data_IF_162437429786
#
_entry.id   IF_162437429786
#
_cell.length_a   1.000
_cell.length_b   1.000
_cell.length_c   1.000
_cell.angle_alpha   90.00
_cell.angle_beta   90.00
_cell.angle_gamma   90.00
#
_symmetry.space_group_name_H-M   'P 1'
#
loop_
_entity.id
_entity.type
_entity.pdbx_description
1 polymer ?
#
# COMPACT_ATOMS: atom_id res chain seq x y z
N UNK A 1 6.45 12.59 -10.90
CA UNK A 1 5.39 13.01 -11.73
C UNK A 1 4.11 13.50 -11.34
N UNK A 2 3.45 14.55 -11.61
CA UNK A 2 2.15 14.62 -11.44
C UNK A 2 1.49 14.86 -9.86
N UNK A 3 2.58 14.91 -8.95
CA UNK A 3 1.97 14.86 -7.20
C UNK A 3 1.28 15.69 -7.02
N UNK A 4 1.19 16.90 -7.14
CA UNK A 4 0.56 17.98 -6.37
C UNK A 4 -0.09 19.10 -8.01
N UNK A 5 -1.05 18.65 -8.38
CA UNK A 5 -1.99 19.18 -9.36
C UNK A 5 -3.25 19.65 -8.41
N UNK A 6 -3.82 21.03 -8.66
CA UNK A 6 -5.05 21.28 -7.89
C UNK A 6 -6.19 20.91 -9.07
N UNK A 7 -5.89 20.70 -10.35
CA UNK A 7 -7.51 20.55 -11.34
C UNK A 7 -7.41 19.18 -12.12
N UNK A 8 -6.60 18.37 -12.36
CA UNK A 8 -6.48 17.05 -12.78
C UNK A 8 -6.72 16.00 -12.21
N UNK A 9 -7.35 14.86 -13.20
CA UNK A 9 -7.69 13.47 -12.85
C UNK A 9 -6.36 12.96 -12.05
N UNK A 10 -6.20 12.55 -10.71
CA UNK A 10 -4.70 12.18 -10.59
C UNK A 10 -4.67 10.48 -10.66
N UNK A 11 -3.50 9.83 -11.47
CA UNK A 11 -3.23 8.61 -11.65
C UNK A 11 -2.49 7.79 -10.52
N UNK A 12 -2.70 6.88 -9.85
CA UNK A 12 -2.48 6.44 -9.00
C UNK A 12 -1.59 5.02 -9.49
N UNK A 13 -0.28 5.15 -9.44
CA UNK A 13 0.87 4.18 -10.00
C UNK A 13 1.84 4.11 -8.92
N UNK A 14 2.33 2.69 -8.77
CA UNK A 14 3.39 2.11 -8.39
C UNK A 14 4.54 1.25 -8.74
N UNK A 15 5.52 1.63 -9.05
CA UNK A 15 6.69 0.62 -9.45
C UNK A 15 7.80 0.39 -8.64
N UNK A 16 8.24 -0.45 -7.98
CA UNK A 16 9.50 -0.98 -6.82
C UNK A 16 10.58 -0.97 -7.62
N UNK A 17 11.62 -0.25 -7.99
CA UNK A 17 12.56 -0.45 -8.43
C UNK A 17 13.76 -1.35 -7.79
N UNK A 18 13.51 -1.84 -6.30
CA UNK A 18 14.32 -2.09 -5.73
C UNK A 18 14.05 -4.15 -5.66
N UNK A 19 12.70 -4.08 -6.02
CA UNK A 19 12.51 -5.77 -5.63
C UNK A 19 12.13 -6.30 -4.43
N UNK A 20 12.71 -5.06 -3.68
CA UNK A 20 12.62 -5.35 -2.48
C UNK A 20 11.41 -5.19 -1.40
N UNK A 21 10.37 -4.15 -1.65
CA UNK A 21 8.67 -4.27 -1.06
C UNK A 21 7.93 -4.82 -1.96
N UNK A 22 7.34 -4.97 -0.09
CA UNK A 22 6.45 -5.73 -0.17
C UNK A 22 5.16 -5.28 -0.42
N UNK A 23 4.70 -4.26 0.64
CA UNK A 23 3.86 -3.29 0.44
C UNK A 23 4.08 -1.72 0.37
N UNK A 24 3.70 -0.93 -0.18
CA UNK A 24 3.54 0.35 -0.81
C UNK A 24 2.20 1.33 -0.56
N UNK A 25 2.84 2.35 0.39
CA UNK A 25 1.01 3.28 0.39
C UNK A 25 1.36 4.60 -0.02
N UNK A 26 0.19 4.68 -0.72
CA UNK A 26 -0.47 6.03 -1.86
C UNK A 26 -1.38 6.71 -1.47
N UNK A 27 -1.16 7.87 -0.67
CA UNK A 27 -0.14 8.64 -0.72
C UNK A 27 0.70 8.38 0.59
N UNK A 28 2.22 8.60 0.19
CA UNK A 28 3.22 8.63 1.56
C UNK A 28 2.97 9.28 2.32
N UNK A 29 2.82 10.60 2.07
CA UNK A 29 2.58 11.32 3.31
C UNK A 29 1.65 12.23 3.36
N UNK A 30 1.43 12.70 4.69
CA UNK A 30 -0.16 13.06 4.60
C UNK A 30 -1.23 12.90 4.87
N UNK A 31 -2.38 13.77 4.90
CA UNK A 31 -3.83 13.22 5.60
C UNK A 31 -4.02 12.14 4.69
N UNK A 32 -3.68 12.00 3.63
CA UNK A 32 -4.39 11.21 2.74
C UNK A 32 -5.47 11.50 1.88
N UNK A 33 -4.76 11.77 0.87
CA UNK A 33 -5.78 12.69 0.23
C UNK A 33 -5.93 12.77 -1.32
N UNK A 34 -6.98 11.01 -1.72
CA UNK A 34 -7.11 10.98 -3.00
C UNK A 34 -8.18 11.46 -3.83
N UNK A 35 -8.16 12.33 -5.03
CA UNK A 35 -9.56 13.11 -5.21
C UNK A 35 -10.48 12.19 -6.23
N UNK A 36 -11.86 12.44 -5.91
CA UNK A 36 -12.73 11.96 -7.05
C UNK A 36 -12.16 11.46 -8.24
N UNK A 37 -12.60 10.29 -9.06
CA UNK A 37 -12.58 10.33 -10.43
C UNK A 37 -10.89 9.53 -10.94
N UNK A 38 -10.04 9.65 -9.51
CA UNK A 38 -8.29 9.07 -9.84
C UNK A 38 -8.23 7.91 -10.51
N UNK A 39 -7.80 7.67 -11.71
CA UNK A 39 -7.46 6.50 -11.88
C UNK A 39 -6.35 5.65 -11.07
N UNK A 40 -6.78 4.21 -10.94
CA UNK A 40 -5.69 3.53 -10.11
C UNK A 40 -5.41 2.45 -11.07
N UNK A 41 -3.91 2.42 -11.34
CA UNK A 41 -3.35 1.26 -12.37
C UNK A 41 -2.39 0.35 -11.28
N UNK A 42 -2.88 -0.75 -11.64
CA UNK A 42 -2.54 -1.86 -10.67
C UNK A 42 -1.73 -2.80 -11.83
N UNK A 43 -0.32 -3.59 -11.30
CA UNK A 43 0.50 -3.93 -12.37
C UNK A 43 0.17 -5.22 -12.52
N UNK A 44 0.49 -6.86 -12.68
CA UNK A 44 0.27 -7.55 -12.74
C UNK A 44 0.47 -8.99 -11.84
N UNK A 45 1.65 -8.19 -11.26
CA UNK A 45 2.57 -8.59 -10.18
C UNK A 45 2.67 -8.14 -9.01
N UNK A 46 1.10 -7.27 -8.80
CA UNK A 46 0.49 -6.80 -7.90
C UNK A 46 -0.92 -6.43 -7.34
N UNK A 47 -1.58 -6.89 -6.26
CA UNK A 47 -2.65 -6.57 -5.49
C UNK A 47 -2.57 -5.07 -4.66
N UNK A 48 -4.05 -4.34 -5.39
CA UNK A 48 -4.26 -2.80 -4.52
C UNK A 48 -5.58 -3.33 -3.78
N UNK A 49 -5.33 -2.66 -2.33
CA UNK A 49 -6.30 -2.45 -1.55
C UNK A 49 -6.19 -0.77 -1.27
N UNK A 50 -7.97 -0.53 -1.71
CA UNK A 50 -7.81 1.16 -1.16
C UNK A 50 -9.02 1.10 0.35
N UNK A 51 -8.46 1.88 1.09
CA UNK A 51 -8.73 2.39 2.39
C UNK A 51 -9.63 3.49 2.14
N UNK A 52 -10.80 3.83 2.79
CA UNK A 52 -11.57 5.06 2.86
C UNK A 52 -11.52 5.28 4.41
N UNK A 53 -11.72 6.47 4.96
CA UNK A 53 -12.04 6.76 6.68
C UNK A 53 -11.64 5.62 7.70
N UNK A 54 -10.43 4.83 7.17
CA UNK A 54 -10.02 3.86 8.01
C UNK A 54 -10.54 2.52 8.11
N UNK A 55 -11.68 2.26 7.00
CA UNK A 55 -12.00 0.75 6.73
C UNK A 55 -11.44 0.41 5.16
N UNK A 56 -11.12 -0.54 5.45
CA UNK A 56 -10.96 -1.41 3.82
C UNK A 56 -11.99 -1.50 3.05
N UNK A 57 -11.98 -0.84 1.98
CA UNK A 57 -12.99 -1.19 0.88
C UNK A 57 -12.83 -2.35 0.18
N UNK A 58 -12.05 -2.14 -0.93
CA UNK A 58 -12.17 -3.41 -2.17
C UNK A 58 -10.65 -3.10 -2.24
N UNK A 59 -10.66 -4.85 -2.63
CA UNK A 59 -8.97 -5.37 -3.54
C UNK A 59 -9.09 -5.27 -4.96
N UNK A 60 -8.04 -4.33 -5.65
CA UNK A 60 -8.16 -4.37 -6.86
C UNK A 60 -7.48 -5.51 -7.49
N UNK A 61 -7.35 -6.18 -8.72
CA UNK A 61 -6.44 -7.33 -8.96
C UNK A 61 -5.77 -6.14 -10.37
N UNK A 62 -4.74 -6.71 -10.80
CA UNK A 62 -3.98 -6.15 -12.01
C UNK A 62 -5.36 -5.12 -13.12
N UNK A 63 -4.37 -4.12 -13.51
CA UNK A 63 -5.35 -3.93 -14.63
C UNK A 63 -5.96 -2.04 -14.27
N UNK A 64 -6.99 -1.63 -15.32
CA UNK A 64 -7.04 0.30 -14.35
C UNK A 64 -8.55 -0.32 -13.95
N UNK A 65 -8.51 0.84 -13.03
CA UNK A 65 -9.59 0.73 -12.43
C UNK A 65 -10.13 2.58 -11.80
N UNK A 66 -11.03 2.87 -11.63
CA UNK A 66 -11.54 4.77 -11.33
C UNK A 66 -11.78 4.29 -10.04
N UNK A 67 -11.02 5.08 -9.12
CA UNK A 67 -11.44 5.46 -7.74
C UNK A 67 -12.53 6.08 -8.03
N UNK A 68 -13.84 5.81 -6.81
CA UNK A 68 -14.96 6.67 -6.56
C UNK A 68 -14.83 6.88 -5.08
N UNK A 69 -14.28 8.44 -4.58
CA UNK A 69 -14.32 8.89 -3.51
C UNK A 69 -14.77 10.02 -3.14
N UNK A 70 -15.78 10.12 -2.59
CA UNK A 70 -16.75 11.46 -2.21
C UNK A 70 -16.10 12.39 -2.07
N UNK A 71 -15.28 12.29 -2.03
CA UNK A 71 -13.77 13.73 -2.51
C UNK A 71 -13.67 14.62 -3.70
N UNK A 72 -15.22 15.33 -3.44
CA UNK A 72 -15.15 16.86 -4.77
C UNK A 72 -14.47 17.73 -4.63
N UNK A 73 -13.15 18.10 -5.76
CA UNK A 73 -12.40 19.14 -5.34
C UNK A 73 -12.95 20.60 -4.87
N UNK A 74 -13.96 20.86 -5.29
CA UNK A 74 -14.45 22.06 -4.70
C UNK A 74 -15.56 22.28 -3.32
N UNK A 75 -16.22 20.77 -2.82
CA UNK A 75 -16.55 20.86 -1.49
C UNK A 75 -15.57 21.08 -0.52
N UNK A 76 -14.66 19.70 -0.63
CA UNK A 76 -13.37 19.93 0.33
C UNK A 76 -13.06 20.53 1.00
N UNK A 77 -12.56 22.24 -0.24
CA UNK A 77 -12.06 23.33 0.34
C UNK A 77 -13.00 24.42 1.68
N UNK A 78 -14.40 24.14 1.17
CA UNK A 78 -15.38 24.87 1.78
C UNK A 78 -15.86 23.92 3.43
N UNK A 79 -15.36 22.78 3.28
CA UNK A 79 -15.77 21.54 4.58
C UNK A 79 -14.59 21.63 5.18
N UNK A 80 -13.27 21.50 4.81
CA UNK A 80 -11.95 21.89 5.38
C UNK A 80 -11.47 22.97 6.14
N UNK A 81 -12.30 23.78 5.61
CA UNK A 81 -12.00 25.42 6.51
C UNK A 81 -11.77 25.63 8.13
N UNK A 82 -12.67 24.55 8.96
CA UNK A 82 -12.64 24.20 10.72
C UNK A 82 -11.50 23.29 10.96
N UNK A 83 -10.80 22.80 9.77
CA UNK A 83 -9.55 21.80 10.08
C UNK A 83 -8.14 22.52 9.67
N UNK A 84 -8.32 23.80 9.53
CA UNK A 84 -7.18 24.09 9.09
C UNK A 84 -6.53 23.27 7.42
N UNK A 85 -7.80 23.63 6.44
CA UNK A 85 -7.27 23.23 5.23
C UNK A 85 -7.22 21.39 5.19
N UNK A 86 -7.29 20.80 5.71
CA UNK A 86 -7.18 19.34 5.94
C UNK A 86 -8.05 18.56 5.54
N UNK A 87 -8.28 17.68 4.87
CA UNK A 87 -9.52 17.30 4.21
C UNK A 87 -9.46 15.77 5.67
N UNK A 88 -10.93 15.77 5.81
CA UNK A 88 -11.43 14.97 6.76
C UNK A 88 -11.72 13.46 6.16
N UNK A 89 -11.79 13.73 5.27
CA UNK A 89 -12.24 12.43 3.91
C UNK A 89 -10.82 12.12 4.29
N UNK A 90 -10.41 10.89 4.43
CA UNK A 90 -8.86 10.33 4.33
C UNK A 90 -9.31 8.93 3.50
N UNK A 91 -8.54 8.72 2.49
CA UNK A 91 -8.42 8.08 1.06
C UNK A 91 -6.66 7.50 1.19
N UNK A 92 -6.31 5.91 1.03
CA UNK A 92 -5.30 5.96 0.81
C UNK A 92 -5.29 4.45 0.09
N UNK A 93 -4.01 3.58 -0.75
CA UNK A 93 -4.04 3.02 -1.46
C UNK A 93 -2.92 2.23 -0.91
N UNK A 94 -3.19 0.77 -0.81
CA UNK A 94 -2.36 -0.09 -0.21
C UNK A 94 -1.72 -0.59 -1.61
N UNK A 95 -0.29 -0.96 -2.20
CA UNK A 95 -0.02 -1.86 -3.23
C UNK A 95 0.81 -2.78 -2.42
N UNK A 96 0.16 -3.86 -3.00
CA UNK A 96 0.67 -5.53 -2.43
C UNK A 96 1.42 -6.01 -3.79
N UNK A 97 2.83 -6.14 -3.44
CA UNK A 97 3.25 -7.25 -4.32
C UNK A 97 3.26 -8.32 -4.41
N UNK A 98 2.62 -8.89 -5.04
CA UNK A 98 2.28 -10.55 -5.25
C UNK A 98 3.32 -11.34 -6.11
N UNK A 99 4.97 -11.24 -5.96
CA UNK A 99 5.89 -11.81 -6.63
C UNK A 99 6.44 -12.63 -5.54
N UNK A 100 6.95 -13.90 -5.97
CA UNK A 100 7.89 -14.32 -5.01
C UNK A 100 9.35 -14.09 -4.41
N UNK A 101 9.27 -13.45 -3.07
CA UNK A 101 10.47 -12.67 -2.77
C UNK A 101 11.42 -13.74 -2.58
N UNK A 102 12.47 -13.91 -2.83
CA UNK A 102 13.94 -14.87 -3.08
C UNK A 102 14.34 -14.44 -1.87
N UNK A 103 15.47 -14.77 -0.76
CA UNK A 103 15.89 -14.34 0.16
C UNK A 103 15.33 -13.91 1.08
N UNK A 104 13.97 -14.51 1.42
CA UNK A 104 13.50 -14.17 3.01
C UNK A 104 13.63 -15.91 3.24
N UNK A 105 14.55 -15.66 4.41
CA UNK A 105 14.89 -17.34 5.18
C UNK A 105 14.36 -17.00 6.40
N UNK A 106 13.94 -18.01 6.42
CA UNK A 106 13.29 -18.04 7.73
C UNK A 106 13.91 -19.10 9.02
N UNK A 107 14.49 -18.34 10.02
CA UNK A 107 15.09 -18.94 11.14
C UNK A 107 15.84 -17.75 12.16
N UNK A 108 15.80 -19.08 13.32
CA UNK A 108 16.63 -18.33 14.44
C UNK A 108 17.67 -17.53 14.16
N UNK A 109 17.92 -16.45 15.18
CA UNK A 109 19.38 -15.80 15.25
C UNK A 109 20.52 -16.43 15.56
N UNK A 110 19.70 -17.42 17.01
CA UNK A 110 20.65 -18.34 17.35
C UNK A 110 20.63 -19.95 17.25
N UNK A 111 20.93 -21.18 16.82
CA UNK A 111 20.70 -22.28 16.45
C UNK A 111 20.02 -22.71 17.66
N UNK A 112 18.85 -23.33 16.99
CA UNK A 112 18.19 -24.29 18.00
C UNK A 112 18.46 -25.85 18.60
N UNK A 113 18.88 -26.09 19.71
CA UNK A 113 19.20 -27.31 19.93
C UNK A 113 17.91 -28.53 20.43
N UNK A 114 18.02 -29.17 19.29
CA UNK A 114 17.36 -30.46 18.92
C UNK A 114 17.71 -32.21 19.69
N UNK A 115 17.37 -32.45 20.15
CA UNK A 115 17.91 -33.85 20.30
C UNK A 115 17.56 -34.81 19.77
N UNK A 116 18.24 -35.48 18.87
CA UNK A 116 18.39 -36.56 17.90
C UNK A 116 18.53 -38.13 18.90
N UNK A 117 17.89 -38.78 18.16
CA UNK A 117 17.81 -40.23 18.80
C UNK A 117 19.43 -41.02 18.13
N UNK A 118 19.57 -40.62 17.30
CA UNK A 118 20.97 -41.50 16.14
C UNK A 118 22.21 -40.45 16.64
N UNK A 119 22.11 -39.16 16.47
CA UNK A 119 23.36 -37.91 16.28
C UNK A 119 23.35 -37.17 17.85
N UNK A 120 22.58 -37.06 18.50
CA UNK A 120 22.28 -36.82 19.97
C UNK A 120 22.22 -35.14 19.96
N UNK A 121 22.78 -34.41 20.74
CA UNK A 121 22.16 -33.18 20.73
C UNK A 121 22.99 -31.97 19.65
N UNK A 122 22.14 -31.77 18.44
CA UNK A 122 21.95 -31.19 17.66
C UNK A 122 21.52 -29.77 17.04
N UNK A 123 22.71 -29.00 16.82
CA UNK A 123 21.96 -27.37 17.01
C UNK A 123 21.84 -27.54 15.19
N UNK A 124 20.54 -27.03 15.29
CA UNK A 124 19.90 -26.57 13.66
C UNK A 124 19.79 -25.16 13.47
N UNK A 125 20.45 -24.71 12.42
CA UNK A 125 19.69 -23.89 11.79
C UNK A 125 19.70 -23.29 9.98
N UNK A 126 18.92 -22.65 10.04
CA UNK A 126 18.05 -22.19 8.81
C UNK A 126 18.92 -21.68 7.76
#
# INVERSE_FOLDING_TARGET
MGKNNLVFLEVLEWFDPSGKEIVHRIPEYGSGEIKFGAQLIVRDSQAAVFFYNGRAYDAFPPGRHTLKTANVPVLTKALSLPWGFTSPLRAEVYFVNMKVFAGCTWGTRDPVAFRDALLGLVRLRA
#
